data_IF_293781967908
#
_entry.id   IF_293781967908
#
_cell.length_a   1.000
_cell.length_b   1.000
_cell.length_c   1.000
_cell.angle_alpha   90.00
_cell.angle_beta   90.00
_cell.angle_gamma   90.00
#
_symmetry.space_group_name_H-M   'P 1'
#
loop_
_entity.id
_entity.type
_entity.pdbx_description
1 polymer ?
#
# COMPACT_ATOMS: atom_id res chain seq x y z
N UNK A 1 -2.57 -20.18 -5.88
CA UNK A 1 -2.19 -19.54 -4.28
C UNK A 1 -0.76 -19.38 -4.32
N UNK A 2 -0.29 -17.99 -4.16
CA UNK A 2 1.08 -17.47 -3.79
C UNK A 2 1.56 -17.75 -2.62
N UNK A 3 2.27 -18.29 -2.03
CA UNK A 3 2.93 -18.40 -0.65
C UNK A 3 3.72 -17.11 -0.27
N UNK A 4 3.38 -16.98 1.23
CA UNK A 4 4.00 -15.94 1.96
C UNK A 4 5.20 -15.69 1.96
N UNK A 5 5.73 -16.92 2.01
CA UNK A 5 7.48 -16.68 1.86
C UNK A 5 8.18 -16.56 0.65
N UNK A 6 7.54 -16.63 -0.40
CA UNK A 6 7.85 -16.32 -1.58
C UNK A 6 6.92 -14.63 -2.20
N UNK A 7 6.59 -14.21 -1.70
CA UNK A 7 6.38 -13.02 -1.72
C UNK A 7 7.38 -12.00 -0.52
N UNK A 8 7.46 -12.57 0.45
CA UNK A 8 8.24 -11.86 1.30
C UNK A 8 9.35 -11.75 0.74
N UNK A 9 10.18 -13.00 0.50
CA UNK A 9 11.40 -13.35 -0.28
C UNK A 9 11.49 -12.26 -1.61
N UNK A 10 10.46 -12.17 -2.75
CA UNK A 10 10.56 -11.37 -3.94
C UNK A 10 10.47 -9.80 -3.43
N UNK A 11 9.87 -9.19 -2.18
CA UNK A 11 9.53 -7.77 -2.02
C UNK A 11 10.84 -7.76 -1.16
N UNK A 12 11.35 -8.86 -0.60
CA UNK A 12 13.01 -8.15 0.24
C UNK A 12 14.05 -7.90 -1.16
N UNK A 13 14.18 -8.84 -1.59
CA UNK A 13 15.10 -8.49 -2.99
C UNK A 13 14.54 -7.25 -4.15
N UNK A 14 13.27 -6.70 -4.41
CA UNK A 14 12.82 -5.47 -5.04
C UNK A 14 12.96 -4.83 -3.95
N UNK A 15 13.10 -4.49 -2.43
CA UNK A 15 13.26 -3.19 -1.75
C UNK A 15 14.34 -3.38 -1.85
N UNK A 16 15.56 -3.95 -1.94
CA UNK A 16 16.91 -3.84 -1.23
C UNK A 16 17.37 -3.02 -2.54
N UNK A 17 16.80 -3.79 -3.72
CA UNK A 17 17.58 -3.24 -5.07
C UNK A 17 16.93 -2.01 -5.23
N UNK A 18 15.49 -1.78 -4.87
CA UNK A 18 14.87 -0.18 -5.24
C UNK A 18 16.06 0.81 -4.31
N UNK A 19 15.79 0.42 -2.74
CA UNK A 19 16.75 1.31 -2.20
C UNK A 19 18.48 1.92 -2.40
N UNK A 20 18.80 0.57 -2.97
CA UNK A 20 20.44 0.50 -3.40
C UNK A 20 20.40 1.32 -5.01
N UNK A 21 19.65 1.91 -5.44
CA UNK A 21 19.78 2.73 -6.33
C UNK A 21 18.83 4.34 -6.35
N UNK A 22 19.17 4.48 -5.14
CA UNK A 22 17.97 5.76 -4.92
C UNK A 22 16.99 5.88 -4.95
N UNK A 23 15.95 4.57 -4.70
CA UNK A 23 14.70 4.18 -4.73
C UNK A 23 13.66 4.75 -3.52
N UNK A 24 12.51 4.43 -4.20
CA UNK A 24 11.84 4.05 -2.69
C UNK A 24 11.40 2.96 -2.32
N UNK A 25 10.77 2.70 -0.98
CA UNK A 25 10.74 1.05 -0.61
C UNK A 25 9.11 0.62 -1.39
N UNK A 26 8.94 -0.88 -1.85
CA UNK A 26 8.16 -1.16 -2.86
C UNK A 26 7.26 -2.09 -2.38
N UNK A 27 5.87 -2.07 -2.76
CA UNK A 27 5.03 -3.08 -2.09
C UNK A 27 4.10 -3.72 -3.27
N UNK A 28 3.17 -4.55 -2.97
CA UNK A 28 3.11 -5.65 -4.24
C UNK A 28 1.86 -5.09 -5.20
N UNK A 29 1.26 -3.74 -4.55
CA UNK A 29 0.68 -3.11 -5.54
C UNK A 29 -0.67 -3.84 -6.25
N UNK A 30 -1.27 -4.73 -5.16
CA UNK A 30 -2.36 -5.65 -5.40
C UNK A 30 -3.91 -4.88 -5.97
N UNK A 31 -4.07 -3.57 -5.63
CA UNK A 31 -4.97 -2.37 -6.24
C UNK A 31 -4.93 -2.39 -7.83
N UNK A 32 -3.52 -1.86 -8.18
CA UNK A 32 -3.36 -1.66 -9.57
C UNK A 32 -3.50 -2.96 -10.25
N UNK A 33 -3.10 -4.23 -10.12
CA UNK A 33 -2.93 -5.32 -10.59
C UNK A 33 -4.16 -5.91 -10.75
N UNK A 34 -5.24 -5.52 -9.70
CA UNK A 34 -6.95 -5.92 -10.37
C UNK A 34 -7.13 -4.78 -11.11
N UNK A 35 -6.98 -3.76 -11.60
CA UNK A 35 -7.18 -2.88 -12.55
C UNK A 35 -6.31 -3.92 -13.52
N UNK A 36 -5.39 -3.81 -14.47
CA UNK A 36 -4.80 -4.94 -14.73
C UNK A 36 -5.91 -6.08 -15.30
N UNK A 37 -5.84 -6.71 -14.72
CA UNK A 37 -6.99 -7.97 -14.66
C UNK A 37 -8.62 -7.65 -15.32
N UNK A 38 -9.05 -6.41 -14.43
CA UNK A 38 -10.35 -6.18 -14.80
C UNK A 38 -10.44 -5.56 -16.36
N UNK A 39 -8.88 -5.01 -17.09
CA UNK A 39 -8.88 -4.38 -18.26
C UNK A 39 -8.30 -5.70 -19.10
N UNK A 40 -8.74 -6.96 -18.92
CA UNK A 40 -8.35 -8.62 -19.67
C UNK A 40 -7.34 -8.72 -19.55
N UNK A 41 -6.00 -7.84 -18.65
CA UNK A 41 -4.36 -8.88 -18.71
C UNK A 41 -4.55 -9.50 -17.60
N UNK A 42 -4.24 -11.08 -18.37
CA UNK A 42 -4.44 -12.49 -18.17
C UNK A 42 -2.57 -12.92 -17.78
N UNK A 43 -1.68 -12.07 -17.91
CA UNK A 43 -0.04 -12.40 -17.52
C UNK A 43 0.77 -11.33 -17.14
N UNK A 44 1.77 -11.16 -16.48
CA UNK A 44 2.68 -10.19 -16.04
C UNK A 44 2.89 -9.35 -17.49
N UNK A 45 2.60 -9.87 -18.32
CA UNK A 45 3.21 -8.94 -19.83
C UNK A 45 2.90 -7.03 -19.79
N UNK A 46 1.30 -7.58 -18.92
CA UNK A 46 1.12 -5.18 -18.82
C UNK A 46 1.54 -4.91 -17.82
N UNK A 47 2.25 -5.36 -17.20
CA UNK A 47 3.42 -4.52 -15.83
C UNK A 47 4.37 -4.31 -16.03
N UNK A 48 5.05 -5.75 -17.40
CA UNK A 48 6.51 -5.52 -17.50
C UNK A 48 6.25 -4.49 -18.87
N UNK A 49 5.87 -4.81 -19.33
CA UNK A 49 5.18 -3.03 -20.70
C UNK A 49 5.11 -1.80 -19.71
N UNK A 50 4.19 -1.36 -19.16
CA UNK A 50 3.74 -0.41 -18.30
C UNK A 50 5.29 -0.12 -17.69
N UNK A 51 5.76 -1.19 -16.93
CA UNK A 51 7.40 -0.91 -15.95
C UNK A 51 8.12 -0.17 -17.24
N UNK A 52 8.65 -0.78 -18.58
CA UNK A 52 9.36 -0.35 -19.64
C UNK A 52 9.21 1.30 -20.07
N UNK A 53 7.46 1.33 -20.49
CA UNK A 53 7.49 2.82 -21.09
C UNK A 53 8.01 4.02 -19.80
N UNK A 54 7.65 3.35 -18.59
CA UNK A 54 7.82 4.71 -17.47
C UNK A 54 9.46 4.84 -17.11
N UNK A 55 10.12 3.56 -17.53
CA UNK A 55 11.71 3.77 -17.48
C UNK A 55 12.22 4.81 -18.62
N UNK A 56 11.44 4.21 -20.06
CA UNK A 56 12.34 5.24 -21.16
C UNK A 56 11.70 6.38 -20.81
N UNK A 57 10.02 7.06 -20.36
CA UNK A 57 9.90 8.60 -20.19
C UNK A 57 10.72 8.83 -18.97
N UNK A 58 11.05 7.84 -18.06
CA UNK A 58 11.89 9.03 -17.24
C UNK A 58 12.94 9.09 -17.14
N UNK A 59 14.01 8.09 -17.77
CA UNK A 59 15.18 8.50 -18.39
C UNK A 59 15.78 9.31 -20.23
N UNK A 60 14.39 9.80 -20.68
CA UNK A 60 14.17 10.49 -21.77
C UNK A 60 14.12 11.62 -21.96
N UNK A 61 12.66 11.74 -21.14
CA UNK A 61 11.79 12.62 -20.72
C UNK A 61 11.32 13.31 -19.65
N UNK A 62 12.37 13.37 -18.85
CA UNK A 62 11.93 13.67 -16.95
C UNK A 62 11.40 15.44 -17.19
N UNK A 63 12.39 16.39 -18.24
CA UNK A 63 11.45 17.41 -17.89
C UNK A 63 10.15 17.95 -18.27
N UNK A 64 9.86 17.12 -19.64
CA UNK A 64 8.43 17.50 -19.81
C UNK A 64 6.94 16.57 -18.99
N UNK A 65 7.59 15.05 -18.35
CA UNK A 65 7.16 14.94 -17.08
C UNK A 65 6.54 15.67 -15.91
N UNK A 66 7.63 16.51 -15.47
CA UNK A 66 8.02 17.62 -14.91
C UNK A 66 6.78 18.85 -14.77
N UNK A 67 6.82 19.18 -16.18
CA UNK A 67 6.11 20.43 -16.34
C UNK A 67 4.68 19.56 -16.39
N UNK A 68 4.30 18.48 -16.95
CA UNK A 68 3.16 17.79 -16.92
C UNK A 68 2.28 17.84 -15.67
N UNK A 69 3.35 17.20 -14.86
CA UNK A 69 2.71 16.90 -13.27
C UNK A 69 2.63 18.46 -12.42
N UNK A 70 3.39 19.65 -13.08
CA UNK A 70 3.30 20.68 -12.33
C UNK A 70 1.61 21.80 -12.78
N UNK A 71 1.62 20.95 -13.91
CA UNK A 71 -0.23 21.24 -14.91
C UNK A 71 -1.50 20.43 -14.05
N UNK A 72 -0.90 19.38 -13.21
CA UNK A 72 -2.22 18.42 -12.92
C UNK A 72 -2.85 18.65 -11.66
N UNK A 73 -4.17 19.07 -12.05
CA UNK A 73 -4.76 19.67 -10.87
C UNK A 73 -4.80 19.15 -9.43
N UNK A 74 -4.18 19.70 -8.45
CA UNK A 74 -4.21 19.34 -7.31
C UNK A 74 -5.62 18.86 -6.65
N UNK A 75 -6.92 19.96 -6.79
CA UNK A 75 -7.99 19.23 -6.64
C UNK A 75 -8.63 17.87 -7.10
N UNK A 76 -8.35 17.45 -8.29
CA UNK A 76 -8.44 16.05 -8.63
C UNK A 76 -7.31 14.97 -8.20
N UNK A 77 -6.23 15.60 -7.92
CA UNK A 77 -5.95 14.39 -7.32
C UNK A 77 -6.15 13.87 -5.33
N UNK A 78 -6.81 15.33 -4.84
CA UNK A 78 -7.26 14.96 -3.85
C UNK A 78 -8.39 14.04 -3.77
N UNK A 79 -9.30 14.25 -4.83
CA UNK A 79 -10.92 13.38 -4.85
C UNK A 79 -10.32 12.01 -5.41
N UNK A 80 -9.28 11.74 -6.48
CA UNK A 80 -9.06 10.65 -6.66
C UNK A 80 -8.01 9.43 -4.99
N UNK A 81 -7.67 10.65 -4.76
CA UNK A 81 -7.05 10.21 -3.12
C UNK A 81 -7.54 9.50 -2.10
N UNK A 82 -8.77 10.32 -2.13
CA UNK A 82 -10.37 10.27 -0.85
C UNK A 82 -11.18 9.14 -1.62
N UNK A 83 -10.98 8.79 -2.75
CA UNK A 83 -11.63 7.91 -3.16
C UNK A 83 -11.52 6.56 -2.98
N UNK A 84 -10.00 6.32 -3.43
CA UNK A 84 -9.00 5.15 -3.03
C UNK A 84 -9.01 5.04 -1.52
N UNK A 85 -8.87 5.98 -0.62
CA UNK A 85 -8.99 5.74 0.95
C UNK A 85 -9.77 5.41 1.74
N UNK A 86 -11.12 5.56 0.83
CA UNK A 86 -12.56 5.12 1.09
C UNK A 86 -12.85 3.66 0.70
N UNK A 87 -12.40 3.45 -0.54
CA UNK A 87 -12.19 2.24 -0.85
C UNK A 87 -11.36 1.58 -0.20
N UNK A 88 -10.11 1.72 0.24
CA UNK A 88 -9.10 0.78 1.53
C UNK A 88 -9.98 0.62 2.97
N UNK A 89 -10.81 1.53 3.29
CA UNK A 89 -11.63 1.46 4.35
C UNK A 89 -12.33 1.26 4.47
N UNK A 90 -13.26 0.87 3.51
CA UNK A 90 -14.24 -0.18 3.35
C UNK A 90 -13.54 -1.64 4.13
N UNK A 91 -12.63 -2.02 3.75
CA UNK A 91 -11.92 -3.37 4.30
C UNK A 91 -12.19 -3.27 5.82
N UNK A 92 -12.49 -2.33 6.83
CA UNK A 92 -12.28 -2.59 7.76
C UNK A 92 -14.26 -3.34 8.37
N UNK A 93 -14.85 -3.05 7.44
CA UNK A 93 -16.04 -3.61 7.72
C UNK A 93 -16.50 -5.42 8.09
N UNK A 94 -15.20 -5.84 7.38
CA UNK A 94 -14.98 -7.36 7.12
C UNK A 94 -14.09 -7.52 8.95
N UNK A 95 -14.13 -6.71 9.90
CA UNK A 95 -13.22 -6.74 11.14
C UNK A 95 -14.54 -7.59 12.08
N UNK A 96 -14.19 -8.19 12.82
CA UNK A 96 -14.89 -9.06 14.01
C UNK A 96 -15.35 -7.63 14.86
N UNK A 97 -17.15 -8.13 15.05
CA UNK A 97 -18.04 -6.66 15.98
C UNK A 97 -17.72 -7.16 17.67
N UNK A 98 -16.38 -7.73 17.46
CA UNK A 98 -16.14 -7.74 19.13
C UNK A 98 -15.36 -6.87 19.63
N UNK A 99 -15.72 -5.71 20.80
CA UNK A 99 -15.17 -4.63 21.42
C UNK A 99 -13.57 -5.00 21.32
N UNK A 100 -13.41 -5.93 21.72
CA UNK A 100 -11.53 -6.24 21.67
C UNK A 100 -11.09 -5.70 20.28
N UNK A 101 -11.63 -6.22 19.32
CA UNK A 101 -10.66 -6.24 17.92
C UNK A 101 -11.03 -4.63 17.45
N UNK A 102 -12.81 -4.06 17.92
CA UNK A 102 -12.56 -3.18 17.29
C UNK A 102 -11.68 -1.65 18.15
N UNK A 103 -11.50 -1.98 19.49
CA UNK A 103 -10.38 -1.09 20.28
C UNK A 103 -9.26 -1.34 19.43
N UNK A 104 -8.59 -2.33 19.21
CA UNK A 104 -6.96 -2.68 18.40
C UNK A 104 -6.87 -2.21 17.08
N UNK A 105 -8.13 -1.83 16.38
CA UNK A 105 -8.10 -1.47 15.11
C UNK A 105 -8.22 0.04 15.46
N UNK A 106 -8.79 0.35 15.90
CA UNK A 106 -9.43 2.31 16.26
C UNK A 106 -8.04 2.55 16.38
N UNK A 107 -7.32 1.95 17.60
CA UNK A 107 -6.08 2.36 18.16
C UNK A 107 -4.93 2.46 17.14
N UNK A 108 -5.16 1.29 16.37
CA UNK A 108 -3.99 0.90 15.19
C UNK A 108 -3.91 2.33 13.90
N UNK A 109 -5.42 2.39 13.95
CA UNK A 109 -5.35 3.52 12.98
C UNK A 109 -5.43 4.93 13.83
N UNK A 110 -5.76 5.30 14.43
CA UNK A 110 -5.57 6.18 15.24
C UNK A 110 -4.11 6.87 15.48
N UNK A 111 -3.47 5.67 15.93
CA UNK A 111 -1.55 6.25 15.95
C UNK A 111 -1.23 6.22 14.45
N UNK A 112 -1.35 5.54 13.70
CA UNK A 112 -0.71 5.31 12.43
C UNK A 112 -1.36 6.71 11.65
N UNK A 113 -2.03 7.80 11.73
CA UNK A 113 -2.34 9.07 11.25
C UNK A 113 -0.63 9.95 11.28
N UNK A 114 -0.14 9.52 12.49
CA UNK A 114 0.93 10.18 12.92
C UNK A 114 2.09 9.27 12.87
N UNK A 115 2.61 8.35 12.63
CA UNK A 115 3.18 7.39 12.24
C UNK A 115 2.28 6.04 11.76
N UNK A 116 2.64 5.46 10.69
CA UNK A 116 2.45 4.33 10.41
C UNK A 116 3.16 2.97 11.16
N UNK A 117 4.74 3.37 11.66
CA UNK A 117 5.70 2.17 12.18
C UNK A 117 5.11 1.94 13.49
N UNK A 118 4.73 3.19 14.53
CA UNK A 118 4.56 3.15 15.73
C UNK A 118 3.32 2.65 16.10
N UNK A 119 2.37 2.77 15.34
CA UNK A 119 0.69 2.75 14.71
C UNK A 119 0.56 1.19 14.93
N UNK A 120 1.79 0.41 14.05
CA UNK A 120 1.66 -0.77 13.43
C UNK A 120 2.47 -1.83 14.82
N UNK A 121 3.44 -1.44 15.56
CA UNK A 121 4.10 -1.91 16.89
C UNK A 121 2.94 -1.86 17.86
N UNK A 122 2.38 -0.52 17.99
CA UNK A 122 1.63 -0.43 19.22
C UNK A 122 0.01 -1.88 19.36
N UNK A 123 -0.25 -1.19 18.01
CA UNK A 123 -1.34 -2.18 17.50
C UNK A 123 -1.23 -3.63 17.75
N UNK A 124 0.32 -4.06 17.62
CA UNK A 124 0.32 -5.48 17.63
C UNK A 124 0.64 -5.54 18.98
N UNK A 125 1.41 -4.79 19.73
CA UNK A 125 1.14 -5.26 21.22
C UNK A 125 0.09 -4.83 22.21
N UNK A 126 -1.13 -3.97 21.51
CA UNK A 126 -2.44 -4.17 22.36
C UNK A 126 -2.49 -5.26 22.10
N UNK A 127 -3.17 -5.88 20.84
CA UNK A 127 -3.75 -7.24 20.30
C UNK A 127 -2.99 -8.76 20.93
N UNK A 128 -1.63 -8.57 21.17
CA UNK A 128 -1.00 -9.34 22.22
C UNK A 128 -1.33 -9.32 23.64
N UNK A 129 -1.17 -8.16 23.88
CA UNK A 129 -1.98 -8.05 25.45
C UNK A 129 -3.31 -8.57 25.68
N UNK A 130 -4.06 -8.38 24.69
CA UNK A 130 -5.83 -8.26 25.06
C UNK A 130 -5.64 -10.06 25.29
N UNK A 131 -5.13 -10.55 23.90
CA UNK A 131 -5.29 -12.16 23.83
C UNK A 131 -4.79 -12.91 24.64
N UNK A 132 -3.53 -12.31 25.94
CA UNK A 132 -3.11 -13.29 26.89
C UNK A 132 -3.71 -12.25 28.57
N UNK A 133 -4.99 -11.91 28.68
CA UNK A 133 -6.00 -11.32 29.03
C UNK A 133 -5.10 -10.39 30.41
N UNK A 134 -3.86 -9.63 29.90
CA UNK A 134 -3.15 -8.71 30.56
C UNK A 134 -3.84 -7.31 30.41
N UNK A 135 -4.53 -7.47 29.11
CA UNK A 135 -5.69 -6.23 29.61
C UNK A 135 -6.76 -6.53 29.14
N UNK A 136 -8.16 -6.15 30.24
CA UNK A 136 -8.88 -6.62 30.04
C UNK A 136 -10.06 -4.71 29.11
N UNK A 137 -10.51 -5.30 28.02
CA UNK A 137 -11.47 -3.65 27.34
C UNK A 137 -12.64 -4.32 27.38
#
# INVERSE_FOLDING_TARGET
KVREKTIAIDHGFMNIFSTAIGGVPLCHGAGGMAGHVRFGAKTGGALVILGVILVIIGLFFSDSVAVLFKIFPAGILGVILCFAGLELSSVAKGIGWEKEDAYVMLATAGISLWNIGVGFLVGLILYYAIKHRVVKV
#
